data_IF_986792868053
#
_entry.id   IF_986792868053
#
_cell.length_a   1.000
_cell.length_b   1.000
_cell.length_c   1.000
_cell.angle_alpha   90.00
_cell.angle_beta   90.00
_cell.angle_gamma   90.00
#
_symmetry.space_group_name_H-M   'P 1'
#
loop_
_entity.id
_entity.type
_entity.pdbx_description
1 polymer ?
#
# COMPACT_ATOMS: atom_id res chain seq x y z
N UNK A 1 41.15 29.85 15.58
CA UNK A 1 40.11 30.88 15.10
C UNK A 1 38.85 30.05 14.75
N UNK A 2 38.12 29.90 15.55
CA UNK A 2 36.80 29.49 16.25
C UNK A 2 35.85 30.48 14.83
N UNK A 3 35.15 29.79 14.11
CA UNK A 3 34.41 29.93 13.03
C UNK A 3 32.48 29.64 13.78
N UNK A 4 32.68 30.16 14.73
CA UNK A 4 31.26 29.96 15.44
C UNK A 4 30.79 30.89 15.64
N UNK A 5 30.88 32.48 15.19
CA UNK A 5 30.57 33.60 15.17
C UNK A 5 29.54 34.22 14.33
N UNK A 6 29.25 33.49 13.44
CA UNK A 6 28.16 34.02 12.62
C UNK A 6 27.13 32.92 12.96
N UNK A 7 25.72 33.28 13.26
CA UNK A 7 24.50 32.33 13.32
C UNK A 7 23.58 33.33 12.27
N UNK A 8 23.62 32.43 10.92
CA UNK A 8 22.06 32.89 10.15
C UNK A 8 20.83 32.21 10.58
N UNK A 9 20.15 32.83 10.51
CA UNK A 9 18.65 32.27 10.94
C UNK A 9 17.99 32.03 9.54
N UNK A 10 17.54 30.78 9.02
CA UNK A 10 17.08 30.48 7.88
C UNK A 10 15.60 30.24 8.24
N UNK A 11 14.12 30.75 7.55
CA UNK A 11 13.00 30.80 7.95
C UNK A 11 12.91 28.76 7.72
N UNK A 12 12.36 28.16 8.43
CA UNK A 12 11.81 27.24 8.00
C UNK A 12 10.59 26.70 7.60
N UNK A 13 10.16 25.90 6.83
CA UNK A 13 8.62 25.40 6.48
C UNK A 13 8.26 24.58 7.17
N UNK A 14 7.41 24.55 8.22
CA UNK A 14 6.30 23.72 9.25
C UNK A 14 5.98 22.64 8.50
N UNK A 15 5.60 22.29 7.11
CA UNK A 15 5.15 21.80 7.13
C UNK A 15 5.77 20.00 6.85
N UNK A 16 5.29 18.83 7.11
CA UNK A 16 6.04 17.86 6.61
C UNK A 16 5.81 16.78 5.51
N UNK A 17 6.37 16.07 4.94
CA UNK A 17 6.33 15.04 3.59
C UNK A 17 6.42 14.05 4.02
N UNK A 18 5.57 13.14 4.43
CA UNK A 18 5.39 11.36 4.85
C UNK A 18 5.18 10.79 3.56
N UNK A 19 6.28 9.83 3.24
CA UNK A 19 6.41 8.79 2.21
C UNK A 19 5.79 7.87 2.11
N UNK A 20 5.11 7.56 2.13
CA UNK A 20 4.95 5.33 2.33
C UNK A 20 3.55 5.65 3.39
N UNK A 21 2.36 5.43 3.25
CA UNK A 21 1.27 5.10 4.23
C UNK A 21 1.03 4.08 4.80
N UNK A 22 1.41 3.09 4.94
CA UNK A 22 1.93 2.09 5.81
C UNK A 22 1.84 2.43 7.55
N UNK A 23 1.76 1.70 8.38
CA UNK A 23 1.40 1.43 9.89
C UNK A 23 2.84 2.81 10.42
N UNK A 24 4.07 2.42 9.83
CA UNK A 24 5.17 3.24 10.23
C UNK A 24 4.51 4.95 9.63
N UNK A 25 4.43 5.08 8.40
CA UNK A 25 4.35 5.93 7.83
C UNK A 25 3.06 6.77 8.66
N UNK A 26 1.55 6.03 8.49
CA UNK A 26 0.48 6.47 9.54
C UNK A 26 0.52 7.19 10.61
N UNK A 27 1.56 6.22 11.71
CA UNK A 27 1.99 6.66 13.00
C UNK A 27 2.67 7.84 12.84
N UNK A 28 3.68 8.40 12.31
CA UNK A 28 4.85 9.53 12.08
C UNK A 28 3.76 10.65 11.66
N UNK A 29 2.86 10.32 10.56
CA UNK A 29 1.86 11.71 10.38
C UNK A 29 1.27 11.91 11.44
N UNK A 30 0.53 11.14 12.34
CA UNK A 30 -0.27 11.64 13.52
C UNK A 30 0.25 12.07 14.65
N UNK A 31 1.34 11.40 14.86
CA UNK A 31 2.64 11.88 15.48
C UNK A 31 2.67 13.44 15.60
N UNK A 32 2.76 13.90 14.57
CA UNK A 32 3.52 15.39 13.93
C UNK A 32 2.21 15.82 13.76
N UNK A 33 1.20 15.30 13.33
CA UNK A 33 -0.43 16.39 12.89
C UNK A 33 -0.68 16.75 14.36
N UNK A 34 -0.61 15.59 15.81
CA UNK A 34 -0.71 16.29 16.59
C UNK A 34 -0.32 17.12 17.68
N UNK A 35 1.11 17.19 16.99
CA UNK A 35 1.98 18.43 17.82
C UNK A 35 1.12 19.69 16.85
N UNK A 36 0.29 19.88 15.98
CA UNK A 36 -0.04 21.10 15.55
C UNK A 36 0.58 21.31 14.06
N UNK A 37 1.55 20.32 13.54
CA UNK A 37 1.76 20.85 12.15
C UNK A 37 1.22 20.04 10.97
N UNK A 38 1.08 21.13 9.97
CA UNK A 38 0.79 20.33 8.82
C UNK A 38 1.30 19.02 8.35
N UNK A 39 1.01 17.91 7.77
CA UNK A 39 1.47 16.84 7.19
C UNK A 39 0.70 16.35 5.50
N UNK A 40 1.28 16.26 4.65
CA UNK A 40 1.49 15.49 3.73
C UNK A 40 1.71 14.00 3.67
N UNK A 41 0.77 12.98 3.46
CA UNK A 41 1.06 11.54 3.25
C UNK A 41 0.63 11.24 2.30
N UNK A 42 2.04 10.53 1.48
CA UNK A 42 1.90 10.28 -0.02
C UNK A 42 1.83 8.94 0.19
N UNK A 43 1.02 8.34 -0.29
CA UNK A 43 1.06 6.56 -0.92
C UNK A 43 0.74 6.00 -2.13
N UNK A 44 1.30 5.27 -2.80
CA UNK A 44 1.44 4.67 -4.22
C UNK A 44 -0.10 4.20 -4.57
N UNK A 45 -0.35 3.56 -3.69
CA UNK A 45 -1.62 2.50 -3.53
C UNK A 45 -3.24 3.03 -3.28
N UNK A 46 -4.19 2.79 -4.14
CA UNK A 46 -5.17 3.93 -3.95
C UNK A 46 -5.76 4.13 -2.23
N UNK A 47 -5.77 3.11 -1.61
CA UNK A 47 -5.30 3.20 -0.33
C UNK A 47 -4.26 3.01 0.67
N UNK A 48 -4.08 3.61 2.20
CA UNK A 48 -3.36 4.11 3.41
C UNK A 48 -3.53 2.47 3.72
N UNK A 49 -2.45 2.06 5.03
CA UNK A 49 -2.48 0.67 5.27
C UNK A 49 -1.09 0.06 5.18
N UNK A 50 -0.68 -0.05 4.06
CA UNK A 50 0.21 -0.56 3.79
C UNK A 50 0.23 -2.53 3.66
N UNK A 51 1.20 -3.47 3.93
CA UNK A 51 1.28 -4.58 3.91
C UNK A 51 0.19 -5.10 5.56
N UNK A 52 0.62 -4.19 6.51
CA UNK A 52 -0.22 -4.47 7.89
C UNK A 52 -1.89 -4.98 7.57
N UNK A 53 -2.13 -4.23 6.90
CA UNK A 53 -3.61 -4.67 6.98
C UNK A 53 -3.76 -5.87 6.04
N UNK A 54 -2.94 -6.28 5.04
CA UNK A 54 -2.79 -7.87 4.65
C UNK A 54 -2.42 -8.77 5.54
N UNK A 55 -1.95 -8.93 6.20
CA UNK A 55 -1.95 -9.79 7.47
C UNK A 55 -2.89 -9.95 8.37
N UNK A 56 -2.95 -11.24 9.01
CA UNK A 56 -3.86 -11.97 10.00
C UNK A 56 -4.03 -11.14 11.47
N UNK A 57 -2.75 -11.62 11.74
CA UNK A 57 -2.54 -11.59 13.32
C UNK A 57 -0.96 -10.91 13.33
N UNK A 58 -1.16 -9.96 14.43
CA UNK A 58 0.32 -9.20 14.47
C UNK A 58 1.33 -9.85 15.93
N UNK A 59 2.78 -10.24 15.67
CA UNK A 59 3.55 -10.82 16.37
C UNK A 59 3.71 -10.12 17.81
N UNK A 60 4.30 -10.48 18.87
CA UNK A 60 3.78 -11.59 19.34
C UNK A 60 2.37 -12.21 19.74
N UNK A 61 1.88 -10.50 19.81
CA UNK A 61 0.57 -10.39 20.82
C UNK A 61 -0.66 -11.23 20.15
N UNK A 62 -0.14 -11.91 18.66
CA UNK A 62 -1.93 -12.16 18.05
C UNK A 62 -3.34 -11.53 17.79
N UNK A 63 -2.69 -10.12 18.13
CA UNK A 63 -3.82 -9.47 17.94
C UNK A 63 -4.23 -9.31 16.08
N UNK A 64 -5.63 -8.90 15.52
CA UNK A 64 -5.92 -8.94 14.61
C UNK A 64 -5.28 -7.46 13.79
N UNK A 65 -4.47 -7.48 12.51
CA UNK A 65 -3.76 -6.72 12.30
C UNK A 65 -4.82 -5.54 11.82
N UNK A 66 -5.53 -6.03 10.79
CA UNK A 66 -6.64 -5.18 10.18
C UNK A 66 -7.29 -4.16 11.66
N UNK A 67 -7.78 -5.24 12.14
CA UNK A 67 -8.07 -3.82 13.83
C UNK A 67 -7.28 -3.74 14.69
N UNK A 68 -6.16 -3.36 14.31
CA UNK A 68 -5.25 -2.16 15.38
C UNK A 68 -4.89 -1.35 13.70
N UNK A 69 -4.92 -1.42 13.02
CA UNK A 69 -4.55 -0.70 11.61
C UNK A 69 -5.54 0.06 11.45
N UNK A 70 -7.16 -0.23 11.00
CA UNK A 70 -8.14 0.39 10.66
C UNK A 70 -8.37 1.67 11.11
N UNK A 71 -7.97 1.60 13.20
CA UNK A 71 -8.38 3.15 13.49
C UNK A 71 -7.42 3.55 13.47
N UNK A 72 -6.27 3.92 13.20
CA UNK A 72 -5.07 4.55 12.83
C UNK A 72 -5.29 5.20 11.40
N UNK A 73 -5.89 4.20 10.65
CA UNK A 73 -6.12 4.90 9.52
C UNK A 73 -7.43 5.92 9.19
N UNK A 74 -8.43 5.67 9.86
CA UNK A 74 -9.63 6.41 10.37
C UNK A 74 -9.50 7.89 10.85
N UNK A 75 -8.29 7.42 11.93
CA UNK A 75 -8.06 8.94 12.61
C UNK A 75 -7.29 9.93 11.29
N UNK A 76 -5.79 9.31 10.89
CA UNK A 76 -5.38 9.61 9.67
C UNK A 76 -6.03 10.26 8.78
N UNK A 77 -7.16 9.60 8.40
CA UNK A 77 -8.24 9.86 7.26
C UNK A 77 -9.26 11.66 8.04
N UNK A 78 -9.45 11.55 8.82
CA UNK A 78 -10.15 12.83 9.19
C UNK A 78 -9.36 13.76 10.20
N UNK A 79 -7.82 13.34 9.93
CA UNK A 79 -7.47 14.64 11.16
C UNK A 79 -7.23 16.21 10.20
N UNK A 80 -7.74 17.21 10.84
CA UNK A 80 -7.44 18.25 9.91
C UNK A 80 -5.96 18.93 9.49
N UNK A 81 -4.87 18.29 10.03
CA UNK A 81 -3.61 18.47 9.74
C UNK A 81 -3.00 18.00 8.53
N UNK A 82 -3.86 16.63 8.77
CA UNK A 82 -3.25 15.65 7.27
C UNK A 82 -4.19 15.27 5.89
N UNK A 83 -3.57 15.88 4.80
CA UNK A 83 -3.66 15.69 3.73
C UNK A 83 -3.06 14.35 3.19
N UNK A 84 -3.81 13.35 2.71
CA UNK A 84 -3.91 11.94 2.10
C UNK A 84 -3.59 12.45 0.61
N UNK A 85 -2.43 11.77 0.19
CA UNK A 85 -2.73 12.10 -1.52
C UNK A 85 -2.37 9.95 -1.96
N UNK A 86 -2.88 9.71 -2.34
CA UNK A 86 -3.75 8.47 -2.61
C UNK A 86 -2.81 8.05 -4.40
N UNK A 87 -2.71 7.47 -4.72
CA UNK A 87 -2.24 6.72 -6.09
C UNK A 87 -1.43 8.23 -6.37
N UNK A 88 -0.37 8.35 -5.48
CA UNK A 88 0.76 9.43 -5.50
C UNK A 88 2.40 9.11 -5.15
N UNK A 89 2.76 9.38 -5.91
CA UNK A 89 4.71 9.14 -6.11
C UNK A 89 5.48 10.46 -6.15
N UNK A 90 6.57 10.08 -5.25
CA UNK A 90 7.72 11.07 -5.45
C UNK A 90 8.81 11.27 -6.65
N UNK A 91 8.16 12.13 -7.54
CA UNK A 91 9.02 11.69 -8.61
C UNK A 91 10.60 12.71 -8.18
N UNK A 92 10.79 13.69 -7.70
CA UNK A 92 12.26 14.57 -7.82
C UNK A 92 11.84 15.24 -6.17
N UNK A 93 13.34 15.50 -5.62
CA UNK A 93 13.38 16.06 -4.42
C UNK A 93 14.42 16.98 -4.71
N UNK A 94 14.50 18.22 -4.42
CA UNK A 94 15.36 19.52 -4.30
C UNK A 94 15.33 19.90 -3.19
N UNK A 95 16.19 21.17 -3.16
CA UNK A 95 16.45 22.08 -1.70
C UNK A 95 17.23 21.79 -0.81
N UNK A 96 16.80 22.16 0.24
CA UNK A 96 17.91 22.01 1.57
C UNK A 96 16.97 21.77 2.61
N UNK A 97 17.22 20.93 4.18
CA UNK A 97 17.18 20.82 5.37
C UNK A 97 16.27 22.11 5.71
N UNK A 98 15.19 22.18 5.99
CA UNK A 98 13.88 22.94 6.22
C UNK A 98 13.36 23.44 5.13
N UNK A 99 13.56 23.08 4.00
CA UNK A 99 13.01 24.25 2.94
C UNK A 99 13.20 23.23 1.34
N UNK A 100 12.87 21.87 1.15
CA UNK A 100 12.59 20.88 0.35
C UNK A 100 11.40 21.60 -0.72
N UNK A 101 11.73 21.03 -1.95
CA UNK A 101 10.59 21.07 -2.86
C UNK A 101 10.91 20.10 -3.74
N UNK A 102 9.89 19.29 -3.83
CA UNK A 102 8.93 18.11 -3.86
C UNK A 102 8.31 17.83 -4.73
N UNK A 103 8.17 17.46 -6.41
CA UNK A 103 7.35 16.96 -7.36
C UNK A 103 6.84 15.78 -6.91
N UNK A 104 5.55 15.71 -7.15
CA UNK A 104 4.45 14.48 -6.77
C UNK A 104 3.92 13.87 -7.96
N UNK A 105 4.10 13.21 -7.81
CA UNK A 105 2.77 12.75 -9.62
C UNK A 105 1.48 12.25 -8.88
N UNK A 106 0.69 12.86 -9.38
CA UNK A 106 -1.02 12.58 -8.42
C UNK A 106 -1.06 11.71 -9.81
N UNK A 107 -1.36 10.19 -9.98
CA UNK A 107 -1.84 8.80 -10.91
C UNK A 107 -3.92 9.13 -10.91
N UNK A 108 -3.92 9.66 -12.43
CA UNK A 108 -5.53 9.76 -12.23
C UNK A 108 -5.96 8.34 -11.96
N UNK A 109 -7.14 9.06 -11.15
CA UNK A 109 -8.44 8.12 -10.51
C UNK A 109 -9.44 7.74 -10.97
N UNK A 110 -9.68 8.32 -12.31
CA UNK A 110 -10.90 8.25 -12.67
C UNK A 110 -12.33 8.46 -12.59
N UNK A 111 -12.09 8.73 -10.70
CA UNK A 111 -13.23 9.13 -10.13
C UNK A 111 -12.72 10.22 -9.46
N UNK A 112 -13.91 11.32 -9.43
CA UNK A 112 -13.76 12.41 -8.60
C UNK A 112 -14.20 12.16 -7.16
N UNK A 113 -13.34 12.32 -6.39
CA UNK A 113 -13.40 11.83 -4.98
C UNK A 113 -14.12 12.98 -4.13
N UNK A 114 -14.96 13.66 -4.67
CA UNK A 114 -15.48 14.86 -3.41
C UNK A 114 -16.86 14.65 -3.85
N UNK A 115 -17.25 14.10 -5.34
CA UNK A 115 -18.98 13.89 -5.98
C UNK A 115 -18.65 12.50 -5.74
N UNK A 116 -17.69 11.50 -5.25
CA UNK A 116 -18.33 10.21 -4.97
C UNK A 116 -18.73 10.26 -3.72
N UNK A 117 -19.11 9.49 -3.05
CA UNK A 117 -20.18 8.99 -2.28
C UNK A 117 -19.51 7.49 -1.38
N UNK A 118 -19.06 6.60 -2.63
CA UNK A 118 -18.34 5.02 -1.85
C UNK A 118 -19.82 4.21 -1.84
N UNK A 119 -20.31 4.02 -2.63
CA UNK A 119 -21.56 3.49 -2.54
C UNK A 119 -21.55 2.29 -3.10
N UNK A 120 -20.52 1.87 -3.81
CA UNK A 120 -20.25 0.49 -4.44
C UNK A 120 -21.29 0.03 -5.95
N UNK A 121 -22.07 0.55 -6.15
CA UNK A 121 -22.90 0.21 -7.27
C UNK A 121 -21.86 0.20 -8.75
N UNK A 122 -20.70 0.90 -8.64
CA UNK A 122 -20.15 0.72 -10.00
C UNK A 122 -19.02 -0.42 -10.11
N UNK A 123 -19.06 -1.13 -8.55
CA UNK A 123 -18.16 -1.94 -8.57
C UNK A 123 -18.62 -3.41 -9.13
N UNK A 124 -20.05 -3.48 -8.27
CA UNK A 124 -20.82 -4.53 -8.45
C UNK A 124 -21.26 -4.99 -10.04
N UNK A 125 -20.99 -3.93 -10.31
CA UNK A 125 -21.83 -3.64 -12.38
C UNK A 125 -20.89 -4.14 -13.46
N UNK A 126 -19.54 -3.94 -12.56
CA UNK A 126 -18.58 -3.63 -13.72
C UNK A 126 -18.02 -5.18 -14.32
N UNK A 127 -18.39 -5.16 -15.87
CA UNK A 127 -17.88 -6.60 -16.23
C UNK A 127 -16.61 -7.06 -16.58
N UNK A 128 -15.67 -5.88 -16.52
CA UNK A 128 -13.98 -6.25 -16.42
C UNK A 128 -13.25 -6.97 -15.25
N UNK A 129 -12.96 -7.96 -14.89
CA UNK A 129 -12.17 -8.58 -14.24
C UNK A 129 -10.76 -8.53 -14.62
N UNK A 130 -9.74 -8.46 -13.34
CA UNK A 130 -8.36 -8.72 -13.37
C UNK A 130 -8.42 -9.26 -11.81
N UNK A 131 -6.75 -10.01 -11.88
CA UNK A 131 -6.11 -10.41 -10.60
C UNK A 131 -6.44 -9.36 -9.33
N UNK A 132 -6.78 -9.66 -8.20
CA UNK A 132 -6.44 -8.96 -6.99
C UNK A 132 -5.13 -8.88 -6.48
N UNK A 133 -4.81 -7.89 -6.71
CA UNK A 133 -3.39 -7.28 -6.10
C UNK A 133 -3.52 -7.50 -4.51
N UNK A 134 -4.91 -6.91 -4.08
CA UNK A 134 -4.84 -6.78 -2.41
C UNK A 134 -4.57 -8.33 -1.94
N UNK A 135 -5.19 -9.50 -2.56
CA UNK A 135 -5.18 -10.86 -2.28
C UNK A 135 -3.77 -11.78 -2.80
N UNK A 136 -2.96 -11.22 -3.34
CA UNK A 136 -1.47 -11.12 -3.77
C UNK A 136 -1.90 -11.95 -5.25
N UNK A 137 -3.18 -11.93 -5.71
CA UNK A 137 -3.94 -12.53 -6.73
C UNK A 137 -3.99 -14.15 -6.81
N UNK A 138 -5.24 -14.38 -5.42
CA UNK A 138 -5.43 -14.87 -4.98
C UNK A 138 -7.09 -15.22 -4.92
N UNK A 139 -7.11 -14.23 -5.67
CA UNK A 139 -8.91 -13.53 -5.95
C UNK A 139 -8.86 -12.83 -7.24
N UNK A 140 -9.88 -12.37 -7.67
CA UNK A 140 -10.22 -11.59 -9.06
C UNK A 140 -10.61 -10.32 -8.51
N UNK A 141 -10.34 -9.33 -8.77
CA UNK A 141 -11.66 -7.78 -8.41
C UNK A 141 -11.83 -7.47 -9.92
N UNK A 142 -12.69 -6.53 -9.97
CA UNK A 142 -13.45 -5.67 -10.97
C UNK A 142 -12.29 -4.65 -11.43
N UNK A 143 -12.71 -3.95 -12.57
CA UNK A 143 -11.55 -2.81 -13.08
C UNK A 143 -11.93 -1.58 -12.34
N UNK A 144 -12.82 -1.16 -11.62
CA UNK A 144 -13.33 -0.23 -10.35
C UNK A 144 -13.84 -0.67 -9.41
N UNK A 145 -12.32 -0.45 -8.42
CA UNK A 145 -12.53 -1.18 -7.56
C UNK A 145 -12.11 -0.54 -6.25
N UNK A 146 -12.38 -1.10 -4.87
CA UNK A 146 -11.86 -0.80 -3.80
C UNK A 146 -11.34 -1.58 -2.99
N UNK A 147 -9.68 -1.71 -2.90
CA UNK A 147 -8.74 -2.75 -2.66
C UNK A 147 -9.52 -3.58 -1.46
N UNK A 148 -10.00 -3.12 -0.28
CA UNK A 148 -10.70 -3.67 1.00
C UNK A 148 -11.70 -2.56 1.59
N UNK A 149 -12.62 -3.34 2.41
CA UNK A 149 -13.37 -3.03 2.81
C UNK A 149 -13.26 -1.79 3.69
N UNK A 150 -12.21 -1.47 4.38
CA UNK A 150 -12.18 -0.59 5.77
C UNK A 150 -10.68 0.49 4.98
N UNK A 151 -10.49 0.36 3.71
CA UNK A 151 -9.90 1.37 2.78
C UNK A 151 -9.97 2.49 2.46
N UNK A 152 -9.08 3.75 3.12
CA UNK A 152 -9.49 5.10 3.84
C UNK A 152 -8.03 5.40 2.51
N UNK A 153 -8.86 6.36 1.25
CA UNK A 153 -9.89 6.88 1.53
C UNK A 153 -11.18 6.07 0.88
N UNK A 154 -12.31 5.76 1.75
CA UNK A 154 -13.57 4.43 1.33
C UNK A 154 -13.90 4.60 -0.32
N UNK A 155 -13.13 4.84 -1.02
CA UNK A 155 -13.75 5.31 -2.60
C UNK A 155 -13.05 4.55 -3.77
N UNK A 156 -13.68 4.15 -3.87
CA UNK A 156 -12.96 3.10 -5.23
C UNK A 156 -12.33 3.95 -6.13
N UNK A 157 -11.40 3.52 -7.14
CA UNK A 157 -11.07 3.58 -8.41
C UNK A 157 -10.86 2.59 -9.43
N UNK A 158 -10.42 3.41 -10.82
CA UNK A 158 -9.86 2.56 -12.22
C UNK A 158 -8.85 2.32 -12.23
N UNK A 159 -8.62 0.55 -12.26
CA UNK A 159 -7.64 0.43 -12.84
C UNK A 159 -7.36 0.67 -14.50
N UNK A 160 -6.74 1.60 -14.94
CA UNK A 160 -7.00 1.36 -16.65
C UNK A 160 -6.62 0.67 -17.54
N UNK A 161 -5.70 -0.45 -16.92
CA UNK A 161 -4.73 -1.52 -17.75
C UNK A 161 -5.83 -2.22 -17.22
N UNK A 162 -7.32 -2.64 -16.97
CA UNK A 162 -8.08 -3.74 -17.00
C UNK A 162 -9.43 -3.02 -17.48
N UNK A 163 -9.55 -1.85 -17.70
CA UNK A 163 -11.07 -1.18 -17.84
C UNK A 163 -10.89 -1.25 -19.73
N UNK A 164 -12.40 -1.77 -19.85
CA UNK A 164 -12.20 -1.63 -21.37
C UNK A 164 -12.95 -0.39 -21.62
N UNK A 165 -13.30 0.45 -21.15
CA UNK A 165 -13.44 2.03 -21.66
C UNK A 165 -12.24 2.53 -22.04
N UNK A 166 -11.30 2.41 -21.22
CA UNK A 166 -10.38 3.47 -21.09
C UNK A 166 -9.00 2.18 -22.65
N UNK A 167 -9.04 1.36 -22.40
CA UNK A 167 -8.17 0.67 -23.27
C UNK A 167 -9.09 0.59 -24.46
N UNK A 168 -10.22 0.64 -24.59
CA UNK A 168 -10.79 -0.05 -25.91
C UNK A 168 -12.34 1.06 -26.30
N UNK A 169 -13.05 2.00 -25.85
CA UNK A 169 -13.60 3.28 -25.83
C UNK A 169 -15.15 2.37 -25.50
N UNK A 170 -14.62 0.85 -25.42
CA UNK A 170 -16.17 0.39 -24.99
C UNK A 170 -16.52 -0.25 -24.07
N UNK A 171 -17.37 0.64 -23.24
CA UNK A 171 -17.88 0.51 -21.94
C UNK A 171 -18.32 1.39 -21.70
N UNK A 172 -19.29 1.46 -20.45
CA UNK A 172 -19.33 3.04 -19.61
C UNK A 172 -20.60 2.76 -18.61
N UNK A 173 -20.33 1.38 -17.82
CA UNK A 173 -21.62 1.22 -17.45
C UNK A 173 -21.50 1.51 -16.23
N UNK A 174 -20.37 1.97 -15.45
CA UNK A 174 -20.37 2.58 -14.07
C UNK A 174 -20.44 4.51 -14.25
N UNK A 175 -19.89 5.07 -15.49
CA UNK A 175 -20.74 6.82 -15.30
C UNK A 175 -22.30 5.91 -15.44
N UNK A 176 -22.80 5.60 -16.33
CA UNK A 176 -24.27 5.60 -16.13
C UNK A 176 -25.09 4.59 -15.32
N UNK A 177 -24.42 4.01 -14.19
CA UNK A 177 -25.28 3.89 -12.54
C UNK A 177 -24.52 4.80 -11.37
N UNK A 178 -24.01 5.66 -11.80
CA UNK A 178 -23.31 6.53 -10.65
C UNK A 178 -24.20 7.45 -10.25
N UNK A 179 -25.11 7.82 -9.35
CA UNK A 179 -26.41 8.49 -9.09
C UNK A 179 -25.22 9.79 -8.70
N UNK A 180 -24.04 10.29 -8.77
CA UNK A 180 -23.28 11.62 -7.99
C UNK A 180 -22.86 11.53 -9.53
N UNK A 181 -22.49 10.99 -10.41
CA UNK A 181 -22.04 11.52 -11.99
C UNK A 181 -20.39 11.26 -11.45
N UNK A 182 -20.09 10.97 -10.23
CA UNK A 182 -18.48 11.07 -9.99
C UNK A 182 -16.84 10.41 -11.48
N UNK A 183 -17.82 9.43 -12.32
CA UNK A 183 -17.08 9.02 -13.31
C UNK A 183 -16.93 9.84 -13.81
N UNK A 184 -15.20 10.21 -14.38
CA UNK A 184 -14.84 11.01 -15.40
C UNK A 184 -13.62 10.13 -15.64
N UNK A 185 -13.79 9.55 -17.06
CA UNK A 185 -12.72 9.07 -17.79
C UNK A 185 -11.73 9.78 -18.40
N UNK A 186 -11.64 11.33 -18.35
CA UNK A 186 -10.54 11.80 -19.18
C UNK A 186 -9.58 12.78 -18.36
N UNK A 187 -9.30 12.30 -16.71
CA UNK A 187 -8.94 12.23 -15.54
C UNK A 187 -7.43 11.68 -15.92
N UNK A 188 -6.33 12.82 -15.96
CA UNK A 188 -4.92 12.57 -16.02
C UNK A 188 -4.23 12.65 -14.68
N UNK A 189 -3.02 12.21 -15.39
CA UNK A 189 -1.71 12.29 -14.35
C UNK A 189 -1.46 13.70 -13.79
N UNK A 190 -1.19 14.43 -12.41
CA UNK A 190 -0.88 15.36 -12.38
C UNK A 190 0.49 15.42 -11.69
N UNK A 191 1.04 16.73 -12.36
CA UNK A 191 2.58 17.16 -11.47
C UNK A 191 2.27 18.39 -10.28
N UNK A 192 2.67 17.78 -9.45
CA UNK A 192 2.18 18.80 -7.95
C UNK A 192 3.49 19.61 -7.38
N UNK A 193 3.76 20.34 -7.70
CA UNK A 193 5.29 21.22 -7.19
C UNK A 193 4.66 21.86 -5.55
N UNK A 194 5.62 20.89 -4.50
CA UNK A 194 5.06 21.85 -2.97
C UNK A 194 6.21 21.65 -2.42
N UNK A 195 6.67 22.63 -1.29
CA UNK A 195 7.71 22.80 -0.24
C UNK A 195 7.28 22.15 1.55
N UNK A 196 8.57 21.64 1.66
CA UNK A 196 8.09 20.57 2.73
C UNK A 196 10.07 21.15 3.65
N UNK A 197 8.74 21.67 4.93
CA UNK A 197 10.73 21.53 5.78
C UNK A 197 10.95 20.29 6.28
N UNK A 198 10.65 19.25 6.39
CA UNK A 198 10.58 17.73 6.70
C UNK A 198 10.55 17.02 5.86
N UNK A 199 11.03 15.72 5.30
CA UNK A 199 10.79 14.75 4.73
C UNK A 199 10.92 13.22 5.73
N UNK A 200 9.77 12.13 5.49
CA UNK A 200 10.10 10.89 6.71
C UNK A 200 9.88 9.94 5.28
N UNK A 201 11.02 8.85 5.50
CA UNK A 201 10.87 8.12 4.36
C UNK A 201 10.41 6.70 4.97
N UNK A 202 8.61 6.32 5.09
CA UNK A 202 8.20 5.01 5.25
C UNK A 202 7.84 3.95 4.65
N UNK A 203 8.82 3.69 3.46
CA UNK A 203 8.41 3.32 1.95
C UNK A 203 7.68 1.41 2.22
N UNK A 204 8.01 1.16 3.58
CA UNK A 204 8.09 -0.46 4.33
C UNK A 204 8.88 -1.36 3.49
N UNK A 205 8.17 -2.53 3.06
CA UNK A 205 9.15 -3.55 2.05
C UNK A 205 8.49 -3.92 1.05
N UNK A 206 8.84 -4.87 0.08
CA UNK A 206 8.29 -5.33 -0.93
C UNK A 206 8.84 -6.92 -0.92
N UNK A 207 8.29 -7.79 -1.03
CA UNK A 207 9.12 -8.82 -0.98
C UNK A 207 9.28 -9.41 -2.67
N UNK A 208 10.39 -10.19 -1.78
CA UNK A 208 11.20 -10.34 -3.28
C UNK A 208 10.62 -11.16 -4.21
N UNK A 209 10.87 -11.22 -5.64
CA UNK A 209 10.07 -11.73 -6.62
C UNK A 209 11.22 -13.21 -6.74
N UNK A 210 11.08 -14.15 -6.22
CA UNK A 210 11.37 -15.49 -5.55
C UNK A 210 10.95 -16.83 -7.15
N UNK A 211 10.07 -15.98 -8.33
CA UNK A 211 10.13 -16.66 -9.05
C UNK A 211 11.29 -16.94 -10.13
N UNK A 212 11.79 -15.47 -9.99
CA UNK A 212 13.10 -15.17 -10.98
C UNK A 212 14.70 -15.61 -10.59
N UNK A 213 14.31 -15.89 -9.30
CA UNK A 213 15.79 -15.79 -8.52
C UNK A 213 15.95 -17.04 -8.00
N UNK A 214 15.09 -17.89 -7.46
CA UNK A 214 15.35 -19.52 -7.59
C UNK A 214 14.87 -20.60 -7.69
N UNK A 215 14.82 -21.01 -8.72
CA UNK A 215 14.15 -22.05 -9.50
C UNK A 215 13.87 -23.43 -8.64
N UNK A 216 14.81 -23.54 -7.94
CA UNK A 216 14.80 -24.71 -6.84
C UNK A 216 13.55 -25.08 -6.13
N UNK A 217 12.82 -24.25 -5.33
CA UNK A 217 11.61 -24.15 -4.63
C UNK A 217 10.59 -24.40 -6.07
N UNK A 218 10.92 -24.64 -7.60
CA UNK A 218 9.33 -24.57 -8.31
C UNK A 218 8.38 -23.42 -7.98
N UNK A 219 8.91 -22.53 -7.26
CA UNK A 219 7.77 -21.08 -7.80
C UNK A 219 7.50 -21.20 -9.19
N UNK A 220 6.29 -20.34 -9.14
CA UNK A 220 5.63 -20.28 -10.63
C UNK A 220 5.34 -21.19 -11.53
N UNK A 221 5.79 -22.96 -10.83
CA UNK A 221 5.52 -23.62 -11.90
C UNK A 221 4.37 -24.71 -11.06
N UNK A 222 4.57 -24.63 -9.69
CA UNK A 222 3.60 -25.29 -9.17
C UNK A 222 2.16 -24.74 -8.29
N UNK A 223 1.46 -24.55 -8.32
CA UNK A 223 0.82 -23.37 -7.64
C UNK A 223 0.18 -23.37 -6.15
N UNK A 224 0.38 -24.31 -5.87
CA UNK A 224 0.53 -24.42 -4.06
C UNK A 224 1.80 -24.16 -3.23
N UNK A 225 2.73 -23.95 -4.31
CA UNK A 225 3.90 -22.78 -4.14
C UNK A 225 3.45 -21.67 -3.57
N UNK A 226 3.30 -20.80 -2.45
CA UNK A 226 2.76 -19.59 -2.34
C UNK A 226 4.17 -18.57 -1.45
N UNK A 227 3.86 -17.65 -1.72
CA UNK A 227 4.50 -16.63 -0.32
C UNK A 227 4.16 -16.17 0.41
N UNK A 228 4.63 -16.24 1.56
CA UNK A 228 3.99 -15.74 2.86
C UNK A 228 2.98 -14.87 2.67
N UNK A 229 2.70 -13.87 2.16
CA UNK A 229 1.92 -12.95 2.17
C UNK A 229 0.82 -13.57 1.46
N UNK A 230 0.68 -14.10 0.61
CA UNK A 230 -0.57 -15.09 0.06
C UNK A 230 -0.96 -15.84 0.75
N UNK A 231 -0.23 -16.90 1.75
CA UNK A 231 -0.28 -17.63 2.92
C UNK A 231 -1.10 -16.27 3.62
N UNK A 232 -0.57 -15.56 4.49
CA UNK A 232 -1.52 -14.55 5.09
C UNK A 232 -3.02 -14.04 4.86
N UNK A 233 -2.87 -14.32 3.88
CA UNK A 233 -4.22 -13.93 3.13
C UNK A 233 -5.31 -15.09 2.85
N UNK A 234 -5.05 -16.20 2.92
CA UNK A 234 -5.10 -17.37 2.93
C UNK A 234 -5.86 -17.37 4.50
N UNK A 235 -5.15 -17.24 5.69
CA UNK A 235 -5.83 -17.91 7.09
C UNK A 235 -6.62 -16.54 7.33
N UNK A 236 -6.28 -15.52 6.91
CA UNK A 236 -7.14 -14.17 7.15
C UNK A 236 -8.99 -14.02 6.89
N UNK A 237 -9.75 -13.78 8.25
CA UNK A 237 -10.92 -13.86 7.52
C UNK A 237 -11.62 -12.96 6.64
N UNK A 238 -11.12 -12.07 6.30
CA UNK A 238 -11.42 -11.10 5.25
C UNK A 238 -10.23 -11.96 3.60
N UNK A 239 -9.69 -12.73 3.81
CA UNK A 239 -9.49 -13.27 2.49
C UNK A 239 -10.03 -13.98 1.88
N UNK A 240 -9.90 -14.62 0.91
CA UNK A 240 -10.49 -15.04 -0.42
C UNK A 240 -11.07 -16.31 -0.15
N UNK A 241 -10.26 -16.96 1.23
CA UNK A 241 -10.97 -18.18 1.46
C UNK A 241 -11.92 -18.06 3.01
N UNK A 242 -12.02 -17.02 3.19
CA UNK A 242 -12.90 -16.36 4.59
C UNK A 242 -11.89 -17.21 5.62
N UNK A 243 -10.22 -17.41 5.57
CA UNK A 243 -10.01 -17.87 6.48
C UNK A 243 -9.92 -19.43 6.80
N UNK A 244 -10.43 -19.96 5.91
CA UNK A 244 -10.03 -21.67 5.58
C UNK A 244 -8.36 -21.57 4.85
N UNK A 245 -7.84 -22.53 5.35
CA UNK A 245 -6.12 -22.88 4.24
C UNK A 245 -6.75 -23.79 3.44
N UNK A 246 -6.98 -23.41 2.16
CA UNK A 246 -7.14 -24.23 0.88
C UNK A 246 -5.58 -24.14 0.07
N UNK A 247 -5.94 -25.37 -0.77
CA UNK A 247 -4.42 -25.39 -2.20
C UNK A 247 -4.88 -24.71 -2.96
N UNK A 248 -5.01 -23.69 -3.42
CA UNK A 248 -4.57 -23.06 -4.61
C UNK A 248 -5.16 -23.47 -5.66
N UNK A 249 -3.90 -25.06 -5.84
CA UNK A 249 -4.20 -26.16 -7.06
C UNK A 249 -5.47 -26.33 -7.03
N UNK A 250 -6.56 -26.85 -6.46
CA UNK A 250 -7.66 -27.70 -5.84
C UNK A 250 -8.81 -27.38 -5.01
N UNK A 251 -8.73 -26.53 -4.35
CA UNK A 251 -9.35 -25.72 -3.10
C UNK A 251 -9.57 -26.70 -2.02
N UNK A 252 -8.50 -27.33 -1.64
CA UNK A 252 -9.10 -28.54 -0.45
C UNK A 252 -8.22 -28.45 0.62
N UNK A 253 -8.37 -28.92 1.89
CA UNK A 253 -7.19 -28.76 3.11
C UNK A 253 -6.21 -29.04 3.08
N UNK A 254 -5.05 -28.34 3.02
CA UNK A 254 -3.81 -29.11 3.05
C UNK A 254 -3.50 -30.50 3.94
N UNK A 255 -2.88 -31.71 4.29
CA UNK A 255 -2.79 -31.97 5.14
C UNK A 255 -1.41 -31.91 5.74
N UNK A 256 -0.33 -31.56 4.77
CA UNK A 256 0.70 -31.16 5.14
C UNK A 256 1.20 -29.38 4.94
N UNK A 257 2.27 -28.88 5.68
CA UNK A 257 2.24 -27.05 5.24
C UNK A 257 3.65 -27.07 5.70
N UNK A 258 4.64 -26.88 4.89
CA UNK A 258 6.31 -26.76 4.65
C UNK A 258 6.64 -25.03 4.55
N UNK A 259 6.55 -24.58 5.91
CA UNK A 259 7.34 -23.09 5.78
C UNK A 259 8.79 -23.14 5.94
N UNK A 260 9.72 -22.94 4.61
CA UNK A 260 10.83 -22.43 3.90
C UNK A 260 10.83 -20.82 4.69
N UNK A 261 11.97 -20.87 5.05
CA UNK A 261 12.17 -19.09 6.11
C UNK A 261 13.24 -18.42 5.40
N UNK A 262 13.20 -17.57 5.17
CA UNK A 262 14.30 -16.29 4.57
C UNK A 262 15.11 -16.37 3.45
N UNK A 263 13.86 -16.94 1.88
CA UNK A 263 13.83 -17.62 0.90
C UNK A 263 14.66 -16.48 0.29
N UNK A 264 16.30 -16.12 -0.17
CA UNK A 264 16.79 -14.75 -1.08
C UNK A 264 17.16 -14.16 0.14
N UNK A 265 17.35 -14.15 1.46
CA UNK A 265 18.19 -13.33 2.12
C UNK A 265 19.05 -14.06 3.26
N UNK A 266 19.18 -15.42 3.00
CA UNK A 266 20.49 -16.25 3.13
C UNK A 266 21.98 -16.12 2.02
N UNK A 267 21.87 -15.32 1.85
CA UNK A 267 23.43 -15.08 0.97
C UNK A 267 24.43 -14.89 1.80
N UNK A 268 25.75 -15.57 1.84
CA UNK A 268 26.81 -15.23 2.19
C UNK A 268 27.61 -14.03 2.04
N UNK A 269 26.97 -13.12 0.57
CA UNK A 269 27.69 -11.77 0.36
C UNK A 269 26.36 -10.73 1.35
N UNK A 270 25.64 -11.05 1.65
CA UNK A 270 24.53 -10.20 2.09
C UNK A 270 24.84 -9.69 4.29
N UNK A 271 24.14 -8.87 4.20
CA UNK A 271 24.69 -8.20 5.78
C UNK A 271 23.38 -9.35 6.64
N UNK A 272 22.16 -9.42 5.92
CA UNK A 272 21.37 -10.71 6.11
C UNK A 272 21.67 -11.88 6.77
N UNK A 273 22.44 -12.42 5.76
CA UNK A 273 23.22 -13.61 6.37
C UNK A 273 23.98 -13.77 7.33
N UNK A 274 25.12 -12.81 7.66
CA UNK A 274 26.16 -12.34 8.68
C UNK A 274 25.15 -12.29 9.96
N UNK A 275 24.15 -11.55 10.00
CA UNK A 275 23.02 -10.52 10.92
C UNK A 275 22.54 -12.16 11.76
N UNK A 276 22.00 -13.17 10.64
CA UNK A 276 20.60 -14.19 10.76
C UNK A 276 21.43 -15.58 11.00
N UNK A 277 22.58 -15.84 11.12
CA UNK A 277 23.43 -16.95 11.07
C UNK A 277 23.94 -17.07 12.64
N UNK A 278 24.66 -15.85 13.16
CA UNK A 278 24.90 -15.62 14.38
C UNK A 278 24.23 -15.98 15.60
N UNK A 279 23.34 -15.77 15.67
CA UNK A 279 22.21 -15.49 16.99
C UNK A 279 21.66 -17.76 16.78
N UNK A 280 21.37 -18.56 15.59
CA UNK A 280 20.90 -19.76 15.24
C UNK A 280 21.90 -20.81 15.59
N UNK A 281 23.37 -20.40 15.59
CA UNK A 281 24.26 -21.30 15.87
C UNK A 281 24.17 -21.86 17.78
N UNK A 282 23.44 -21.04 18.42
CA UNK A 282 23.10 -21.65 20.15
C UNK A 282 21.55 -22.28 20.21
N UNK A 283 20.84 -22.22 19.42
CA UNK A 283 19.28 -22.84 19.71
C UNK A 283 19.27 -24.43 18.76
N UNK A 284 20.50 -25.21 19.07
CA UNK A 284 20.55 -27.02 19.00
C UNK A 284 20.61 -27.65 20.28
#
# INVERSE_FOLDING_TARGET
>A
MCIRDSTSTIPVNKRALVVGAGIAGIQAALDIADAGYPVTLVERNPSIGGNMVKLDKTFPTMDCSACICTPKMSEAGTHPNITIKTLSEVEKVTGYIGNFEVTIREKAKYIDYDLCTGCGACETKCPSKTINEFDEGLSERTAIYKPFAQAVPSKPTIDAASCRKLKEGKCGVCAKICPTNAINYEDKDKLVTETYGALILATGYNLIDWTKLYGEYGSGMYPDIISGLQFERLVNASGPTEGHIQRPSDGKEPKTVVIIKCVGSRDPNTVSYTHLTLPTKRIV
#
